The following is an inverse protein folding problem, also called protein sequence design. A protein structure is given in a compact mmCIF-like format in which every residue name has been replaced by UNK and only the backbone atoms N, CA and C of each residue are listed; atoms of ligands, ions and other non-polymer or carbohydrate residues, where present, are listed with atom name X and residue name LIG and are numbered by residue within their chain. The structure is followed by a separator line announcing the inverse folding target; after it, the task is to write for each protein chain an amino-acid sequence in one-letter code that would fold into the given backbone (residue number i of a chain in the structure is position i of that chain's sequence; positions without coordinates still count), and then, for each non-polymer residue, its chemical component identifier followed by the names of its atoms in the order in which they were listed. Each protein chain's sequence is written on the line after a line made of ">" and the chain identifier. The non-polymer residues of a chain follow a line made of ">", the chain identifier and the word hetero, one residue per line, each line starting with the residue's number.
data_IF_688249541544
#
_entry.id   IF_688249541544
#
_cell.length_a   1.000
_cell.length_b   1.000
_cell.length_c   1.000
_cell.angle_alpha   90.00
_cell.angle_beta   90.00
_cell.angle_gamma   90.00
#
_symmetry.space_group_name_H-M   'P 1'
#
loop_
_entity.id
_entity.type
_entity.pdbx_description
1 polymer ?
#
# COMPACT_ATOMS: atom_id res chain seq x y z
N UNK A 1 21.62 -6.40 -28.31
CA UNK A 1 22.37 -5.89 -27.29
C UNK A 1 22.99 -5.57 -27.61
N UNK A 2 24.53 -5.64 -27.84
CA UNK A 2 26.11 -5.55 -27.92
C UNK A 2 25.94 -4.15 -28.95
N UNK A 3 25.54 -3.63 -29.81
CA UNK A 3 25.98 -2.54 -30.82
C UNK A 3 25.25 -1.61 -30.06
N UNK A 4 24.36 -1.63 -28.98
CA UNK A 4 23.66 -0.27 -28.39
C UNK A 4 24.60 0.29 -27.15
N UNK A 5 25.70 -0.88 -26.77
CA UNK A 5 26.44 -0.82 -25.96
C UNK A 5 27.85 -0.37 -26.59
N UNK A 6 28.25 0.09 -27.36
CA UNK A 6 28.97 0.46 -28.55
C UNK A 6 29.22 1.67 -28.86
N UNK A 7 27.63 2.04 -29.48
CA UNK A 7 27.27 3.11 -29.40
C UNK A 7 26.72 4.10 -28.34
N UNK A 8 26.61 3.35 -27.05
CA UNK A 8 26.70 4.40 -25.98
C UNK A 8 28.10 4.81 -25.58
N UNK A 9 28.92 3.71 -25.58
CA UNK A 9 30.39 4.00 -25.09
C UNK A 9 30.81 5.21 -26.10
N UNK A 10 30.66 4.91 -27.29
CA UNK A 10 31.21 6.13 -28.71
C UNK A 10 30.48 7.62 -28.08
N UNK A 11 28.93 7.91 -27.66
CA UNK A 11 29.02 8.58 -27.25
C UNK A 11 29.39 9.40 -25.95
N UNK A 12 29.29 8.32 -24.96
CA UNK A 12 29.77 8.95 -24.18
C UNK A 12 31.55 8.97 -23.88
N UNK A 13 32.22 8.65 -25.18
CA UNK A 13 33.59 9.62 -25.76
C UNK A 13 33.81 10.62 -26.06
N UNK A 14 32.77 10.43 -27.04
CA UNK A 14 32.47 12.29 -27.85
C UNK A 14 31.89 13.07 -26.49
N UNK A 15 31.05 12.93 -25.88
CA UNK A 15 30.53 14.17 -24.56
C UNK A 15 31.71 14.73 -23.76
N UNK A 16 32.39 13.58 -24.15
CA UNK A 16 33.69 14.04 -22.50
C UNK A 16 34.86 14.87 -23.50
N UNK A 17 35.10 14.15 -24.37
CA UNK A 17 36.13 15.09 -26.18
C UNK A 17 35.20 16.60 -25.72
N UNK A 18 33.81 16.87 -26.24
CA UNK A 18 33.10 17.98 -25.84
C UNK A 18 33.53 18.97 -24.77
N UNK A 19 32.84 18.42 -23.62
CA UNK A 19 33.45 19.25 -22.50
C UNK A 19 34.49 20.00 -22.45
N UNK A 20 35.58 19.06 -22.89
CA UNK A 20 37.18 19.67 -22.76
C UNK A 20 37.30 20.62 -23.70
N UNK A 21 36.23 20.64 -24.33
CA UNK A 21 36.65 21.70 -25.98
C UNK A 21 35.61 23.28 -25.63
N UNK A 22 34.53 22.78 -24.90
CA UNK A 22 33.57 24.46 -24.03
C UNK A 22 34.86 25.44 -23.59
N UNK A 23 34.18 26.45 -24.08
CA UNK A 23 34.39 27.82 -23.82
C UNK A 23 34.07 27.87 -22.22
N UNK A 24 34.74 29.12 -21.43
CA UNK A 24 34.41 28.88 -20.27
C UNK A 24 32.62 29.31 -19.60
N UNK A 25 32.30 30.11 -20.57
CA UNK A 25 30.85 30.94 -20.94
C UNK A 25 29.75 29.41 -20.92
N UNK A 26 30.62 28.27 -21.94
CA UNK A 26 29.70 27.26 -22.84
C UNK A 26 29.85 26.69 -21.05
N UNK A 27 31.02 26.58 -20.59
CA UNK A 27 30.83 25.39 -19.50
C UNK A 27 30.26 25.88 -18.20
N UNK A 28 30.13 27.43 -18.02
CA UNK A 28 28.94 27.77 -16.92
C UNK A 28 27.41 27.66 -16.89
N UNK A 29 27.35 27.79 -18.40
CA UNK A 29 25.81 27.25 -18.90
C UNK A 29 25.60 26.06 -19.05
N UNK A 30 26.22 25.06 -19.28
CA UNK A 30 26.00 23.56 -19.26
C UNK A 30 26.36 23.27 -17.56
N UNK A 31 27.06 23.93 -16.84
CA UNK A 31 26.75 23.26 -15.53
C UNK A 31 25.38 23.78 -14.86
N UNK A 32 25.02 25.00 -15.25
CA UNK A 32 23.63 25.56 -14.69
C UNK A 32 22.67 24.07 -15.56
N UNK A 33 22.49 23.83 -16.77
CA UNK A 33 21.49 23.22 -17.22
C UNK A 33 21.99 21.58 -16.59
N UNK A 34 22.88 21.02 -16.14
CA UNK A 34 23.16 20.15 -15.10
C UNK A 34 23.17 19.95 -14.01
N UNK A 35 22.66 21.54 -13.30
CA UNK A 35 21.99 22.18 -12.00
C UNK A 35 20.33 21.30 -12.13
N UNK A 36 20.05 22.46 -13.09
CA UNK A 36 18.40 22.60 -12.97
C UNK A 36 17.91 20.76 -13.66
N UNK A 37 18.43 20.09 -14.08
CA UNK A 37 18.05 18.86 -14.90
C UNK A 37 18.41 17.51 -13.49
N UNK A 38 19.32 18.35 -12.63
CA UNK A 38 19.61 17.71 -11.05
C UNK A 38 18.46 17.91 -10.34
N UNK A 39 17.72 19.02 -10.37
CA UNK A 39 16.58 19.70 -9.83
C UNK A 39 15.45 18.68 -10.20
N UNK A 40 14.99 18.88 -11.21
CA UNK A 40 13.84 18.22 -12.30
C UNK A 40 13.94 16.76 -11.52
N UNK A 41 15.04 16.19 -11.46
CA UNK A 41 14.94 14.62 -11.44
C UNK A 41 14.75 14.08 -9.52
N UNK A 42 15.34 15.30 -8.87
CA UNK A 42 15.08 15.27 -7.29
C UNK A 42 13.37 15.38 -7.19
N UNK A 43 13.04 16.40 -7.69
CA UNK A 43 11.38 17.01 -7.68
C UNK A 43 10.86 16.12 -8.36
N UNK A 44 10.68 15.32 -9.35
CA UNK A 44 9.92 14.46 -10.29
C UNK A 44 10.27 13.10 -9.33
N UNK A 45 11.21 12.52 -8.46
CA UNK A 45 11.20 11.61 -7.47
C UNK A 45 10.27 11.87 -6.80
N UNK A 46 10.49 13.29 -5.63
CA UNK A 46 9.62 13.85 -4.23
C UNK A 46 7.98 13.36 -4.95
N UNK A 47 7.68 13.48 -5.88
CA UNK A 47 6.94 13.94 -6.21
C UNK A 47 5.91 12.52 -6.96
N UNK A 48 6.90 11.23 -7.55
CA UNK A 48 6.49 9.76 -8.04
C UNK A 48 6.73 9.72 -6.41
N UNK A 49 7.46 9.75 -5.26
CA UNK A 49 7.83 9.21 -4.14
C UNK A 49 5.81 9.87 -3.41
N UNK A 50 5.49 11.22 -3.15
CA UNK A 50 4.43 11.40 -2.87
C UNK A 50 3.19 10.69 -3.16
N UNK A 51 3.17 10.67 -4.54
CA UNK A 51 2.20 9.93 -5.02
C UNK A 51 2.13 8.29 -5.08
N UNK A 52 3.07 7.86 -4.49
CA UNK A 52 2.89 6.45 -4.21
C UNK A 52 3.35 6.14 -3.05
N UNK A 53 3.58 6.75 -2.02
CA UNK A 53 4.16 6.69 -0.20
C UNK A 53 2.65 6.65 0.21
N UNK A 54 1.65 6.35 -0.57
CA UNK A 54 0.22 6.20 0.30
C UNK A 54 0.53 4.81 1.07
N UNK A 55 1.58 3.93 0.67
CA UNK A 55 2.15 2.76 1.06
C UNK A 55 3.17 2.91 2.19
N UNK A 56 4.02 4.08 2.38
CA UNK A 56 5.12 4.71 3.27
C UNK A 56 5.27 5.79 3.97
N UNK A 57 4.11 6.87 3.51
CA UNK A 57 4.29 7.89 4.36
C UNK A 57 3.52 7.24 5.74
N UNK A 58 2.71 6.61 5.92
CA UNK A 58 2.17 5.75 7.21
C UNK A 58 3.54 5.32 7.52
N UNK A 59 3.88 6.24 9.29
CA UNK A 59 4.33 5.22 10.04
C UNK A 59 3.95 4.00 10.79
N UNK A 60 2.82 3.21 9.68
CA UNK A 60 2.35 2.55 10.23
C UNK A 60 1.50 1.77 8.77
N UNK A 61 1.67 0.61 7.86
CA UNK A 61 1.11 -0.27 7.62
C UNK A 61 0.94 -0.74 9.13
N UNK A 62 -0.10 -0.68 9.52
CA UNK A 62 -0.75 -1.58 10.87
C UNK A 62 -0.77 -2.97 10.48
N UNK A 63 0.56 -3.27 10.93
CA UNK A 63 0.69 -4.62 10.00
C UNK A 63 0.17 -5.88 10.75
N UNK A 64 -0.96 -6.35 10.40
CA UNK A 64 -1.69 -7.95 10.71
C UNK A 64 -0.31 -8.89 10.88
N UNK A 65 0.84 -8.67 11.26
CA UNK A 65 1.75 -9.91 11.25
C UNK A 65 1.22 -10.96 11.88
N UNK A 66 0.51 -10.76 12.57
CA UNK A 66 -0.67 -11.79 13.52
C UNK A 66 -2.00 -12.37 13.05
N UNK A 67 -2.05 -11.45 11.78
CA UNK A 67 -3.54 -11.70 10.74
C UNK A 67 -3.17 -11.98 9.65
N UNK A 68 -2.83 -13.01 9.62
CA UNK A 68 -2.07 -13.48 7.81
C UNK A 68 -2.67 -12.67 7.04
N UNK A 69 -2.00 -11.77 6.63
CA UNK A 69 -1.91 -11.20 5.09
C UNK A 69 -3.14 -9.79 5.31
N UNK A 70 -3.35 -9.42 6.80
CA UNK A 70 -4.38 -8.25 6.76
C UNK A 70 -3.78 -7.18 7.08
N UNK A 71 -4.00 -6.20 6.50
CA UNK A 71 -3.20 -4.53 6.54
C UNK A 71 -4.11 -3.75 6.03
N UNK A 72 -3.82 -2.57 6.86
CA UNK A 72 -4.50 -1.11 6.43
C UNK A 72 -3.56 -0.11 5.60
N UNK A 73 -3.68 0.62 4.38
CA UNK A 73 -3.20 1.75 4.02
C UNK A 73 -3.88 3.00 3.68
N UNK A 74 -3.69 4.14 3.45
CA UNK A 74 -4.41 5.07 3.06
C UNK A 74 -5.68 5.41 2.31
N UNK A 75 -5.30 4.00 1.08
CA UNK A 75 -6.38 4.02 0.12
C UNK A 75 -7.83 2.82 0.23
N UNK A 76 -6.65 1.63 1.03
CA UNK A 76 -7.20 -0.04 1.19
C UNK A 76 -6.88 -0.73 2.60
N UNK A 77 -7.91 -1.65 2.62
CA UNK A 77 -8.08 -2.09 3.35
C UNK A 77 -7.52 -3.85 2.60
N UNK A 78 -5.99 -4.37 2.98
CA UNK A 78 -6.32 -5.40 2.66
C UNK A 78 -6.68 -7.13 3.48
N UNK A 79 -7.03 -7.70 2.39
CA UNK A 79 -7.97 -8.69 3.55
C UNK A 79 -7.47 -10.17 2.68
N UNK A 80 -7.44 -11.51 3.55
CA UNK A 80 -6.95 -12.77 2.31
C UNK A 80 -7.98 -12.77 1.40
N UNK A 81 -7.34 -12.53 -0.25
CA UNK A 81 -7.95 -12.88 -0.69
C UNK A 81 -8.36 -11.89 -1.32
N UNK A 82 -8.55 -10.30 -1.04
CA UNK A 82 -9.50 -9.11 -1.12
C UNK A 82 -9.27 -7.44 -1.24
N UNK A 83 -9.00 -6.92 -1.88
CA UNK A 83 -8.93 -5.59 -1.19
C UNK A 83 -9.86 -4.70 -1.46
N UNK A 84 -10.00 -3.99 -0.63
CA UNK A 84 -11.53 -3.38 -0.27
C UNK A 84 -11.17 -1.57 -0.08
N UNK A 85 -11.85 -0.87 -0.43
CA UNK A 85 -11.09 0.78 -0.47
C UNK A 85 -11.68 1.36 0.76
N UNK A 86 -10.74 2.23 1.07
CA UNK A 86 -10.82 2.37 2.76
C UNK A 86 -11.49 3.63 2.68
N UNK A 87 -12.61 3.56 3.17
CA UNK A 87 -14.17 4.74 3.10
C UNK A 87 -14.00 5.76 4.85
N UNK A 88 -14.31 6.68 4.66
CA UNK A 88 -14.49 7.35 6.22
C UNK A 88 -15.29 6.78 7.17
N UNK A 89 -16.73 6.22 6.36
CA UNK A 89 -17.38 5.33 7.17
C UNK A 89 -17.07 4.06 7.58
N UNK A 90 -15.85 3.20 7.57
CA UNK A 90 -15.98 2.40 7.52
C UNK A 90 -15.55 2.17 9.18
N UNK A 91 -16.74 1.35 10.19
CA UNK A 91 -15.92 1.00 10.94
C UNK A 91 -15.82 -0.42 11.42
N UNK A 92 -14.79 -0.76 11.87
CA UNK A 92 -13.70 -1.75 12.70
C UNK A 92 -14.23 -2.38 13.90
N UNK A 93 -14.87 -3.41 14.45
CA UNK A 93 -14.93 -3.71 15.67
C UNK A 93 -14.25 -4.97 16.17
N UNK A 94 -13.88 -5.40 17.33
CA UNK A 94 -13.67 -6.53 17.76
C UNK A 94 -14.84 -7.43 18.22
N UNK A 95 -15.07 -8.49 18.05
CA UNK A 95 -16.01 -9.21 18.67
C UNK A 95 -15.66 -10.47 19.55
N UNK A 96 -15.80 -10.77 20.39
CA UNK A 96 -15.77 -12.05 20.85
C UNK A 96 -16.98 -12.80 21.44
N UNK A 97 -16.84 -14.15 21.03
CA UNK A 97 -17.95 -15.39 20.54
C UNK A 97 -19.35 -14.66 21.61
N UNK A 98 -20.28 -15.14 20.29
CA UNK A 98 -21.78 -15.08 20.72
C UNK A 98 -22.39 -13.82 20.14
N UNK A 99 -21.56 -12.77 19.76
CA UNK A 99 -22.20 -11.50 19.14
C UNK A 99 -22.30 -11.35 17.20
N UNK A 100 -20.50 -12.03 16.77
CA UNK A 100 -20.03 -12.40 15.57
C UNK A 100 -21.09 -12.57 14.62
N UNK A 101 -22.35 -14.05 14.92
CA UNK A 101 -23.17 -14.29 13.85
C UNK A 101 -23.85 -12.99 13.40
N UNK A 102 -23.64 -12.29 14.18
CA UNK A 102 -25.01 -10.83 13.78
C UNK A 102 -24.56 -10.11 12.45
N UNK A 103 -22.96 -9.65 12.56
CA UNK A 103 -22.61 -8.75 11.54
C UNK A 103 -22.71 -9.68 9.90
N UNK A 104 -22.52 -10.64 10.14
CA UNK A 104 -22.17 -11.97 9.04
C UNK A 104 -23.66 -11.94 8.28
N UNK A 105 -24.87 -11.19 8.82
CA UNK A 105 -25.94 -11.62 8.24
C UNK A 105 -27.16 -10.51 7.67
N UNK A 106 -26.42 -9.16 8.08
CA UNK A 106 -27.35 -7.95 7.61
C UNK A 106 -26.34 -7.14 6.54
N UNK A 107 -25.59 -7.82 5.49
CA UNK A 107 -25.22 -6.92 4.22
C UNK A 107 -24.33 -8.28 3.18
N UNK A 108 -25.00 -9.45 3.04
CA UNK A 108 -25.37 -10.21 1.81
C UNK A 108 -25.87 -10.21 1.31
N UNK A 109 -25.46 -9.12 0.01
CA UNK A 109 -26.34 -8.97 -1.57
C UNK A 109 -26.02 -10.33 -2.24
N UNK A 110 -26.93 -11.24 -1.76
CA UNK A 110 -26.41 -13.00 -2.36
C UNK A 110 -26.42 -13.99 -1.30
N UNK A 111 -27.61 -14.01 -0.47
CA UNK A 111 -27.76 -15.11 0.84
C UNK A 111 -27.81 -17.02 0.52
N UNK A 112 -26.98 -17.24 1.49
CA UNK A 112 -27.41 -18.78 1.79
C UNK A 112 -28.32 -19.19 3.16
N UNK A 113 -29.49 -19.73 2.96
CA UNK A 113 -29.88 -20.68 4.27
C UNK A 113 -28.61 -20.52 5.62
N UNK A 114 -29.71 -19.93 6.86
CA UNK A 114 -29.17 -20.72 7.98
C UNK A 114 -30.11 -22.65 7.68
N UNK A 115 -28.76 -23.24 8.10
CA UNK A 115 -28.96 -25.07 9.05
C UNK A 115 -28.41 -24.91 10.45
N UNK A 116 -29.11 -24.37 11.41
CA UNK A 116 -29.52 -25.03 12.69
C UNK A 116 -30.30 -25.99 12.52
N UNK A 117 -29.65 -27.11 12.18
CA UNK A 117 -29.59 -28.46 12.78
C UNK A 117 -30.08 -28.54 13.98
N UNK A 118 -31.43 -28.79 14.27
CA UNK A 118 -31.51 -28.95 15.72
C UNK A 118 -32.37 -30.62 15.27
N UNK A 119 -32.09 -31.28 16.45
CA UNK A 119 -32.29 -32.68 16.99
C UNK A 119 -31.33 -33.99 16.00
N UNK A 120 -30.99 -34.48 16.56
CA UNK A 120 -30.97 -35.68 16.80
C UNK A 120 -31.06 -36.69 18.24
N UNK A 121 -32.67 -37.38 18.85
CA UNK A 121 -31.89 -38.07 20.12
C UNK A 121 -32.02 -39.88 20.11
N UNK A 122 -31.08 -40.01 20.88
CA UNK A 122 -30.92 -41.93 20.11
C UNK A 122 -29.64 -42.03 21.68
N UNK A 123 -29.46 -43.50 21.92
CA UNK A 123 -30.19 -44.13 22.75
C UNK A 123 -29.50 -44.81 24.22
N UNK A 124 -30.47 -44.80 24.83
CA UNK A 124 -29.43 -45.35 26.51
C UNK A 124 -29.09 -47.29 26.33
N UNK A 125 -27.92 -47.04 26.26
CA UNK A 125 -27.70 -48.44 26.87
C UNK A 125 -26.53 -49.57 25.72
N UNK A 126 -25.21 -48.59 26.41
CA UNK A 126 -24.00 -50.14 25.90
C UNK A 126 -22.78 -49.62 26.96
N UNK A 127 -21.77 -50.86 26.96
CA UNK A 127 -21.12 -50.45 28.28
C UNK A 127 -20.09 -49.52 28.30
N UNK A 128 -19.43 -49.32 29.45
CA UNK A 128 -18.50 -48.26 29.65
C UNK A 128 -17.19 -49.34 29.18
N UNK A 129 -16.33 -48.69 28.16
CA UNK A 129 -14.98 -48.77 28.40
C UNK A 129 -14.72 -47.13 28.50
N UNK A 130 -13.51 -46.73 29.43
CA UNK A 130 -13.27 -45.67 29.91
C UNK A 130 -12.02 -46.26 29.25
N UNK A 131 -11.54 -45.16 27.92
CA UNK A 131 -10.58 -44.85 27.61
C UNK A 131 -10.03 -44.30 27.93
N UNK A 132 -8.43 -43.08 28.54
CA UNK A 132 -7.93 -42.30 28.82
C UNK A 132 -8.41 -41.33 27.61
N UNK A 133 -9.38 -40.15 28.00
CA UNK A 133 -9.95 -39.25 26.92
C UNK A 133 -8.78 -38.44 27.39
N UNK A 134 -8.14 -38.15 26.26
CA UNK A 134 -7.24 -37.11 26.28
C UNK A 134 -8.10 -35.47 27.00
N UNK A 135 -8.14 -35.34 27.97
CA UNK A 135 -8.86 -33.93 27.56
C UNK A 135 -9.07 -32.68 26.81
N UNK A 136 -9.21 -32.67 25.59
CA UNK A 136 -8.91 -31.99 25.02
C UNK A 136 -9.98 -30.55 25.01
N UNK A 137 -9.37 -29.58 25.89
CA UNK A 137 -10.15 -28.53 25.84
C UNK A 137 -10.61 -27.72 25.09
N UNK A 138 -12.03 -28.03 24.52
CA UNK A 138 -12.25 -26.90 23.07
C UNK A 138 -12.39 -26.14 23.61
N UNK A 139 -11.02 -24.80 23.64
CA UNK A 139 -11.16 -23.35 23.50
C UNK A 139 -12.85 -22.93 21.87
N UNK A 140 -13.85 -22.60 23.24
CA UNK A 140 -14.78 -22.03 22.60
C UNK A 140 -15.01 -20.69 22.35
N UNK A 141 -13.28 -20.00 22.90
CA UNK A 141 -13.23 -18.56 22.31
C UNK A 141 -12.99 -18.01 20.90
N UNK A 142 -13.87 -17.63 20.29
CA UNK A 142 -14.01 -17.14 18.81
C UNK A 142 -13.47 -15.91 19.54
N UNK A 143 -12.58 -15.10 18.80
CA UNK A 143 -12.19 -13.77 18.39
C UNK A 143 -12.72 -13.30 16.71
N UNK A 144 -13.00 -12.25 16.78
CA UNK A 144 -13.29 -11.97 14.62
C UNK A 144 -13.46 -10.20 15.06
N UNK A 145 -12.52 -10.18 13.77
CA UNK A 145 -13.02 -8.57 13.30
C UNK A 145 -13.81 -8.33 12.60
N UNK A 146 -14.34 -8.27 12.93
CA UNK A 146 -15.68 -7.27 11.92
C UNK A 146 -15.15 -6.05 11.19
N UNK A 147 -15.00 -5.95 9.69
CA UNK A 147 -14.60 -4.47 9.00
C UNK A 147 -16.41 -4.38 8.61
N UNK A 148 -16.94 -3.42 8.93
CA UNK A 148 -18.58 -2.54 8.08
C UNK A 148 -18.19 -1.09 7.65
N UNK A 149 -18.33 -1.43 5.90
CA UNK A 149 -18.91 -0.26 5.37
C UNK A 149 -19.72 0.12 4.71
N UNK A 150 -20.39 1.46 4.14
CA UNK A 150 -21.88 1.77 3.39
C UNK A 150 -21.50 0.72 2.12
N UNK A 151 -20.35 0.37 2.13
CA UNK A 151 -20.49 -0.69 0.20
C UNK A 151 -20.16 -1.78 0.49
N UNK A 152 -19.20 -1.91 1.56
CA UNK A 152 -19.23 -3.42 1.70
C UNK A 152 -18.95 -4.05 3.56
N UNK A 153 -18.49 -5.41 3.58
CA UNK A 153 -18.68 -5.91 5.05
C UNK A 153 -17.53 -7.01 4.83
N UNK A 154 -16.86 -7.45 5.93
CA UNK A 154 -15.99 -8.49 6.08
C UNK A 154 -15.59 -8.75 7.50
N UNK A 155 -15.76 -10.26 7.32
CA UNK A 155 -15.25 -10.75 8.98
C UNK A 155 -14.25 -11.82 8.55
N UNK A 156 -12.90 -11.33 9.96
CA UNK A 156 -12.28 -12.10 9.45
C UNK A 156 -11.96 -12.92 10.83
N UNK A 157 -11.89 -14.36 11.04
CA UNK A 157 -11.53 -14.90 12.23
C UNK A 157 -10.30 -14.76 12.70
N UNK A 158 -10.06 -14.66 14.12
CA UNK A 158 -8.52 -14.56 14.53
C UNK A 158 -8.39 -15.19 15.60
N UNK A 159 -7.09 -15.82 16.27
CA UNK A 159 -6.93 -16.41 17.25
C UNK A 159 -7.29 -15.40 18.42
N UNK A 160 -8.05 -16.33 19.69
CA UNK A 160 -7.96 -16.09 20.89
C UNK A 160 -7.07 -14.92 21.23
N UNK A 161 -5.97 -15.67 21.11
CA UNK A 161 -4.56 -15.64 21.97
C UNK A 161 -3.83 -14.56 21.49
N UNK A 162 -4.39 -13.80 20.05
CA UNK A 162 -3.72 -12.69 19.89
C UNK A 162 -4.57 -11.63 20.18
N UNK A 163 -5.44 -11.57 21.22
CA UNK A 163 -6.74 -10.05 21.66
C UNK A 163 -5.81 -9.05 21.86
N UNK A 164 -4.82 -8.76 22.51
CA UNK A 164 -4.05 -7.53 22.43
C UNK A 164 -3.66 -7.17 21.22
N UNK A 165 -3.05 -7.72 20.55
CA UNK A 165 -2.52 -7.55 18.90
C UNK A 165 -4.00 -6.84 18.01
N UNK A 166 -5.02 -7.69 18.58
CA UNK A 166 -6.47 -6.89 17.75
C UNK A 166 -7.07 -6.19 17.86
N UNK A 167 -7.38 -6.03 19.85
CA UNK A 167 -7.37 -4.28 20.22
C UNK A 167 -6.59 -2.94 19.53
N UNK A 168 -5.34 -3.41 19.65
CA UNK A 168 -4.16 -2.65 19.64
C UNK A 168 -4.29 -2.28 17.97
N UNK A 169 -4.47 -3.24 17.30
CA UNK A 169 -4.69 -2.83 15.41
C UNK A 169 -6.12 -2.09 15.20
N UNK A 170 -6.95 -2.42 16.05
CA UNK A 170 -8.41 -1.58 16.06
C UNK A 170 -8.42 0.22 16.45
N UNK A 171 -7.97 -0.08 17.25
CA UNK A 171 -7.17 1.28 17.88
C UNK A 171 -6.14 1.79 17.07
N UNK A 172 -5.37 1.26 16.56
CA UNK A 172 -4.57 2.17 15.24
C UNK A 172 -5.61 1.98 13.89
N UNK A 173 -6.22 1.30 13.68
CA UNK A 173 -6.68 1.68 12.73
C UNK A 173 -7.84 2.89 12.62
N UNK A 174 -8.63 2.94 13.76
CA UNK A 174 -9.72 3.83 14.13
C UNK A 174 -8.89 5.31 14.59
N UNK A 175 -7.28 5.45 14.86
CA UNK A 175 -6.87 6.68 14.76
C UNK A 175 -6.50 7.24 13.00
N UNK A 176 -6.20 6.08 12.56
CA UNK A 176 -6.30 6.16 10.34
C UNK A 176 -7.16 6.70 9.91
N UNK A 177 -8.68 6.19 10.28
CA UNK A 177 -9.88 6.52 9.98
C UNK A 177 -10.20 7.88 10.53
N UNK A 178 -10.04 8.43 11.72
CA UNK A 178 -10.59 10.01 12.19
C UNK A 178 -9.45 10.87 11.42
N UNK A 179 -8.47 9.91 10.97
CA UNK A 179 -7.64 11.51 10.73
C UNK A 179 -7.12 11.16 9.13
N UNK A 180 -8.31 10.76 8.45
CA UNK A 180 -7.98 9.97 6.89
C UNK A 180 -8.37 11.24 5.95
N UNK A 181 -9.30 11.45 6.38
CA UNK A 181 -9.80 13.41 5.87
C UNK A 181 -8.17 14.17 5.83
N UNK A 182 -7.51 14.71 6.43
CA UNK A 182 -6.63 15.51 6.73
C UNK A 182 -5.51 15.14 6.61
N UNK A 183 -5.26 13.50 6.15
CA UNK A 183 -4.40 13.11 5.78
C UNK A 183 -4.16 13.17 4.38
N UNK A 184 -5.41 12.99 3.71
CA UNK A 184 -5.68 13.02 2.28
C UNK A 184 -5.80 14.80 1.63
N UNK A 185 -6.13 15.66 2.62
CA UNK A 185 -5.54 17.08 2.33
C UNK A 185 -3.95 17.21 2.22
N UNK A 186 -3.24 16.63 3.31
CA UNK A 186 -1.90 17.17 3.44
C UNK A 186 -0.89 16.42 1.96
N UNK A 187 -1.73 15.20 2.14
CA UNK A 187 -0.97 14.92 0.50
C UNK A 187 -1.20 15.39 -0.56
N UNK A 188 -2.06 15.76 -0.66
CA UNK A 188 -2.99 16.28 -2.12
C UNK A 188 -2.10 18.01 -2.03
N UNK A 189 -2.26 18.81 -1.02
CA UNK A 189 -1.06 20.15 -0.62
C UNK A 189 -0.25 19.61 -1.13
N UNK A 190 1.11 18.67 -1.44
CA UNK A 190 2.16 18.42 -1.00
C UNK A 190 2.29 17.79 -2.38
N UNK A 191 1.46 16.96 -2.79
CA UNK A 191 1.38 17.05 -5.06
C UNK A 191 1.20 18.44 -5.17
N UNK A 192 0.26 19.26 -4.97
CA UNK A 192 0.12 20.15 -5.86
C UNK A 192 1.40 21.22 -5.99
N UNK A 193 1.80 21.32 -4.43
CA UNK A 193 2.62 22.00 -3.99
C UNK A 193 4.20 21.47 -4.89
N UNK A 194 4.67 20.28 -4.87
CA UNK A 194 6.11 19.35 -5.51
C UNK A 194 5.13 19.75 -7.64
N UNK A 195 4.04 19.69 -7.37
CA UNK A 195 3.88 19.86 -9.26
C UNK A 195 3.97 21.51 -9.41
N UNK A 196 3.82 22.38 -8.35
CA UNK A 196 4.31 23.68 -9.05
C UNK A 196 6.04 24.15 -8.66
N UNK A 197 6.50 23.23 -7.89
CA UNK A 197 7.91 23.20 -7.91
C UNK A 197 8.63 22.75 -9.37
N UNK A 198 7.87 21.43 -9.59
CA UNK A 198 8.12 21.27 -10.74
C UNK A 198 8.48 21.70 -12.58
N UNK A 199 7.19 22.44 -12.37
CA UNK A 199 6.62 23.69 -13.17
C UNK A 199 7.24 24.96 -13.34
N UNK A 200 7.56 25.17 -12.24
CA UNK A 200 8.43 26.38 -12.13
C UNK A 200 9.95 25.71 -12.80
N UNK A 201 10.57 25.00 -12.38
CA UNK A 201 11.74 24.66 -12.85
C UNK A 201 12.08 23.71 -14.20
N UNK A 202 10.86 23.36 -14.50
CA UNK A 202 10.91 23.53 -15.91
C UNK A 202 10.80 24.01 -16.73
N UNK A 203 10.32 25.42 -16.06
CA UNK A 203 10.31 26.69 -16.66
C UNK A 203 11.11 27.36 -17.10
N UNK A 204 12.53 26.99 -16.10
CA UNK A 204 13.41 27.64 -15.68
C UNK A 204 14.60 27.37 -16.96
N UNK A 205 14.15 25.73 -16.71
CA UNK A 205 15.15 24.80 -17.83
C UNK A 205 14.96 25.09 -19.22
N UNK A 206 13.96 25.52 -19.44
CA UNK A 206 13.33 26.30 -20.81
C UNK A 206 13.67 27.24 -21.15
N UNK A 207 13.95 28.69 -20.39
CA UNK A 207 14.62 29.74 -20.25
C UNK A 207 16.19 29.74 -20.59
N UNK A 208 17.02 28.37 -20.24
CA UNK A 208 18.32 28.41 -20.51
C UNK A 208 18.21 27.69 -22.13
N UNK A 209 16.96 27.34 -22.74
CA UNK A 209 17.60 26.93 -24.03
C UNK A 209 18.51 25.21 -24.11
N UNK A 210 19.01 25.07 -24.97
CA UNK A 210 19.68 23.98 -25.52
C UNK A 210 20.93 23.64 -24.63
N UNK A 211 21.23 22.42 -23.82
CA UNK A 211 22.56 22.48 -23.48
C UNK A 211 23.74 22.15 -24.73
N UNK A 212 24.86 23.05 -24.29
CA UNK A 212 25.83 22.97 -25.53
C UNK A 212 26.63 21.71 -25.67
N UNK A 213 26.53 20.68 -24.41
CA UNK A 213 27.34 18.99 -24.22
C UNK A 213 25.82 18.42 -23.94
N UNK A 214 24.87 17.98 -24.00
CA UNK A 214 24.11 17.20 -23.92
C UNK A 214 24.40 15.90 -23.36
N UNK A 215 24.08 15.53 -22.27
CA UNK A 215 24.12 13.87 -21.69
C UNK A 215 24.00 12.74 -22.44
N UNK A 216 24.77 11.97 -23.06
CA UNK A 216 24.19 11.31 -23.77
C UNK A 216 23.20 9.78 -23.04
N UNK A 217 21.97 10.18 -22.91
CA UNK A 217 21.12 9.40 -22.60
C UNK A 217 20.87 7.51 -22.83
N UNK A 218 20.92 7.06 -21.87
CA UNK A 218 20.97 5.60 -22.08
C UNK A 218 19.64 5.20 -22.13
N UNK A 219 19.02 5.24 -23.54
CA UNK A 219 18.13 4.59 -23.76
C UNK A 219 17.66 3.21 -23.15
N UNK A 220 16.64 2.90 -22.03
CA UNK A 220 16.46 1.64 -21.42
C UNK A 220 16.10 0.86 -22.99
N UNK A 221 16.16 -0.59 -22.81
CA UNK A 221 15.76 -1.00 -23.94
C UNK A 221 14.19 -1.49 -23.26
N UNK A 222 13.17 -0.39 -24.50
CA UNK A 222 12.00 -0.92 -24.56
C UNK A 222 11.88 -2.33 -24.47
N UNK A 223 11.40 -3.06 -23.69
CA UNK A 223 11.24 -4.49 -23.54
C UNK A 223 9.52 -4.52 -24.51
N UNK A 224 9.65 -5.44 -25.20
CA UNK A 224 8.43 -5.72 -26.13
C UNK A 224 6.88 -5.60 -25.06
N UNK A 225 5.80 -4.74 -25.41
CA UNK A 225 4.97 -4.83 -25.30
C UNK A 225 3.84 -6.29 -24.99
N UNK A 226 3.83 -7.21 -24.09
CA UNK A 226 3.34 -8.06 -23.75
C UNK A 226 2.22 -8.61 -23.88
#
# INVERSE_FOLDING_TARGET
>A
MWQRSREYAAAKKAYKERLRTLSPAEREHHEACEAVERDIAQISARLADAQSNVLASFAGRVPGTFFEGIFVTEETVFVPGTTFPLEPGLEITLVEGGQAHAYAMNRSPGGTSLRRGAAHMVMPGAGFFVKDQKVRTFDTRELVLAFDSDTWAHVQHVNPDHRIEAVTFVSQVKNVLKNLSSLRQERDRAVADLTTELEEVQNFRRSLGEDPCPRPVRRRAELPAV
#
